data_IF_945861055829
#
_entry.id   IF_945861055829
#
_cell.length_a   1.000
_cell.length_b   1.000
_cell.length_c   1.000
_cell.angle_alpha   90.00
_cell.angle_beta   90.00
_cell.angle_gamma   90.00
#
_symmetry.space_group_name_H-M   'P 1'
#
loop_
_entity.id
_entity.type
_entity.pdbx_description
1 polymer ?
#
# COMPACT_ATOMS: atom_id res chain seq x y z
N UNK A 1 -19.42 -7.07 -12.08
CA UNK A 1 -18.39 -7.37 -13.65
C UNK A 1 -17.21 -8.70 -13.08
N UNK A 2 -17.38 -9.21 -14.37
CA UNK A 2 -16.16 -10.36 -14.16
C UNK A 2 -15.04 -10.04 -14.45
N UNK A 3 -14.58 -10.26 -12.98
CA UNK A 3 -12.99 -10.11 -13.02
C UNK A 3 -11.90 -11.19 -14.13
N UNK A 4 -12.57 -12.11 -14.77
CA UNK A 4 -12.47 -13.32 -15.58
C UNK A 4 -11.64 -12.69 -16.70
N UNK A 5 -11.58 -11.16 -17.49
CA UNK A 5 -11.46 -10.61 -18.35
C UNK A 5 -9.88 -9.44 -17.81
N UNK A 6 -9.84 -9.77 -16.91
CA UNK A 6 -8.73 -9.07 -16.22
C UNK A 6 -7.01 -9.95 -16.92
N UNK A 7 -5.72 -9.08 -17.75
CA UNK A 7 -4.53 -9.95 -17.33
C UNK A 7 -3.82 -10.64 -16.34
N UNK A 8 -3.83 -11.97 -15.70
CA UNK A 8 -3.07 -12.38 -14.39
C UNK A 8 -2.02 -12.12 -14.38
N UNK A 9 -1.67 -12.00 -13.34
CA UNK A 9 -0.51 -11.03 -12.87
C UNK A 9 0.57 -12.13 -13.31
N UNK A 10 1.87 -11.68 -13.59
CA UNK A 10 2.94 -12.95 -13.74
C UNK A 10 3.35 -13.73 -12.48
N UNK A 11 3.40 -14.99 -12.85
CA UNK A 11 3.75 -15.39 -11.61
C UNK A 11 4.96 -15.87 -11.92
N UNK A 12 6.04 -16.19 -10.66
CA UNK A 12 7.58 -16.67 -10.56
C UNK A 12 7.25 -18.54 -10.61
N UNK A 13 8.11 -18.96 -11.52
CA UNK A 13 8.10 -20.08 -11.50
C UNK A 13 9.25 -20.94 -11.06
N UNK A 14 9.79 -21.91 -10.36
CA UNK A 14 10.55 -23.10 -9.76
C UNK A 14 11.24 -21.85 -8.67
N UNK A 15 10.90 -21.19 -8.19
CA UNK A 15 11.46 -20.61 -6.69
C UNK A 15 11.56 -21.89 -5.84
N UNK A 16 12.67 -21.21 -5.11
CA UNK A 16 12.46 -22.36 -3.63
C UNK A 16 11.56 -21.84 -2.68
N UNK A 17 11.03 -22.12 -1.72
CA UNK A 17 10.23 -21.50 -0.57
C UNK A 17 11.52 -21.02 0.24
N UNK A 18 10.70 -19.74 0.68
CA UNK A 18 11.55 -18.72 1.40
C UNK A 18 12.40 -17.68 0.08
N UNK A 19 12.80 -18.07 -0.62
CA UNK A 19 14.13 -17.23 -1.63
C UNK A 19 13.64 -16.52 -2.60
N UNK A 20 13.35 -15.34 -2.20
CA UNK A 20 13.05 -14.38 -3.38
C UNK A 20 14.16 -14.31 -4.40
N UNK A 21 13.73 -14.61 -6.03
CA UNK A 21 15.06 -14.08 -6.67
C UNK A 21 15.32 -12.74 -7.02
N UNK A 22 16.44 -12.30 -7.19
CA UNK A 22 16.96 -11.22 -7.40
C UNK A 22 15.88 -10.31 -8.40
N UNK A 23 15.65 -11.13 -9.47
CA UNK A 23 14.79 -11.00 -10.88
C UNK A 23 13.71 -10.19 -10.39
N UNK A 24 13.02 -10.86 -9.55
CA UNK A 24 11.81 -10.17 -9.23
C UNK A 24 11.99 -8.62 -7.87
N UNK A 25 12.63 -8.91 -7.61
CA UNK A 25 12.85 -7.01 -6.89
C UNK A 25 13.55 -5.81 -8.18
N UNK A 26 13.98 -6.36 -9.19
CA UNK A 26 14.25 -5.93 -10.32
C UNK A 26 12.92 -5.67 -11.50
N UNK A 27 12.00 -6.45 -11.21
CA UNK A 27 10.78 -6.39 -11.82
C UNK A 27 10.27 -5.07 -11.70
N UNK A 28 9.80 -4.37 -12.90
CA UNK A 28 9.31 -2.89 -13.09
C UNK A 28 7.46 -3.06 -12.96
N UNK A 29 6.99 -5.02 -13.13
CA UNK A 29 5.55 -5.23 -12.74
C UNK A 29 5.52 -6.30 -11.33
N UNK A 30 3.92 -6.11 -11.10
CA UNK A 30 3.85 -7.26 -9.63
C UNK A 30 4.38 -8.72 -10.50
N UNK A 31 5.02 -9.18 -9.47
CA UNK A 31 5.37 -10.30 -9.76
C UNK A 31 4.35 -12.25 -8.80
N UNK A 32 3.63 -12.31 -8.50
CA UNK A 32 3.21 -13.36 -7.62
C UNK A 32 4.19 -14.87 -7.65
N UNK A 33 4.22 -15.14 -6.58
CA UNK A 33 5.40 -16.12 -6.13
C UNK A 33 4.24 -17.11 -5.41
N UNK A 34 4.05 -18.55 -5.86
CA UNK A 34 3.22 -19.53 -4.90
C UNK A 34 3.86 -20.37 -3.87
N UNK A 35 3.50 -20.30 -2.67
CA UNK A 35 4.08 -21.05 -2.16
C UNK A 35 5.12 -20.82 -1.31
N UNK A 36 5.47 -19.33 -1.72
CA UNK A 36 6.55 -18.88 -1.06
C UNK A 36 6.87 -18.91 0.65
N UNK A 37 6.15 -18.72 1.16
CA UNK A 37 6.20 -18.70 2.61
C UNK A 37 5.32 -19.52 2.99
N UNK A 38 4.81 -20.88 2.50
CA UNK A 38 4.00 -21.74 3.33
C UNK A 38 4.90 -22.64 4.09
N UNK A 39 6.03 -22.41 4.52
CA UNK A 39 6.82 -22.91 5.13
C UNK A 39 6.55 -22.39 6.39
N UNK A 40 6.41 -21.02 6.59
CA UNK A 40 6.13 -20.53 8.02
C UNK A 40 5.13 -21.44 9.37
N UNK A 41 5.49 -21.39 10.16
CA UNK A 41 4.46 -21.85 11.45
C UNK A 41 3.13 -20.93 11.67
N UNK A 42 3.43 -19.73 10.84
CA UNK A 42 1.70 -18.93 11.17
C UNK A 42 1.07 -18.92 10.17
N UNK A 43 1.35 -19.93 9.03
CA UNK A 43 0.22 -20.45 8.12
C UNK A 43 0.23 -22.17 7.82
N UNK A 44 1.00 -22.73 8.53
CA UNK A 44 1.40 -24.26 8.82
C UNK A 44 0.26 -24.64 10.07
N UNK A 45 0.46 -23.90 10.94
CA UNK A 45 -0.57 -24.17 12.44
C UNK A 45 -1.57 -23.17 12.82
N UNK A 46 -1.64 -21.87 11.15
CA UNK A 46 -2.84 -21.27 11.27
C UNK A 46 -3.88 -21.88 10.07
N UNK A 47 -4.61 -23.32 10.53
CA UNK A 47 -5.40 -23.39 10.08
C UNK A 47 -6.63 -22.70 9.17
N UNK A 48 -6.29 -21.19 8.81
CA UNK A 48 -7.35 -20.52 8.15
C UNK A 48 -8.56 -20.01 9.36
N UNK A 49 -8.42 -20.35 10.45
CA UNK A 49 -9.63 -19.97 11.94
C UNK A 49 -9.02 -19.08 12.09
N UNK A 50 -9.84 -17.95 13.00
CA UNK A 50 -9.66 -17.26 13.69
C UNK A 50 -8.96 -17.49 15.02
N UNK A 51 -9.36 -18.86 15.85
CA UNK A 51 -8.57 -19.19 17.25
C UNK A 51 -7.53 -19.77 16.68
N UNK A 52 -7.09 -20.47 15.30
CA UNK A 52 -5.77 -20.84 15.20
C UNK A 52 -4.83 -19.77 15.15
N UNK A 53 -5.26 -18.62 14.30
CA UNK A 53 -4.45 -17.47 14.00
C UNK A 53 -4.55 -16.52 15.42
N UNK A 54 -5.24 -16.52 16.41
CA UNK A 54 -5.47 -16.07 17.87
C UNK A 54 -4.08 -16.54 18.65
N UNK A 55 -4.21 -18.25 18.60
CA UNK A 55 -3.67 -18.90 19.50
C UNK A 55 -2.19 -18.31 19.24
N UNK A 56 -1.60 -18.36 17.74
CA UNK A 56 -0.85 -18.39 16.99
C UNK A 56 0.14 -17.31 17.17
N UNK A 57 -0.95 -16.31 17.00
CA UNK A 57 -0.23 -14.98 17.24
C UNK A 57 -0.08 -13.98 18.63
N UNK A 58 -0.91 -14.86 19.65
CA UNK A 58 -1.09 -14.40 20.96
C UNK A 58 0.14 -15.17 21.58
N UNK A 59 0.78 -15.44 21.36
CA UNK A 59 2.12 -16.29 21.83
C UNK A 59 3.23 -15.45 21.78
N UNK A 60 3.25 -14.71 20.49
CA UNK A 60 4.12 -12.96 20.46
C UNK A 60 3.59 -11.96 20.92
N UNK A 61 2.12 -12.07 21.14
CA UNK A 61 1.29 -10.71 21.11
C UNK A 61 1.51 -9.75 22.71
N UNK A 62 2.14 -8.92 22.24
CA UNK A 62 2.11 -7.71 23.75
C UNK A 62 0.91 -7.18 23.83
N UNK A 63 0.53 -6.40 25.26
CA UNK A 63 -0.83 -5.88 25.66
C UNK A 63 -0.68 -4.36 24.95
N UNK A 64 -0.31 -3.95 24.09
CA UNK A 64 0.02 -2.79 23.10
C UNK A 64 -1.12 -2.57 21.91
N UNK A 65 -2.28 -1.64 22.16
CA UNK A 65 -3.53 -1.65 21.73
C UNK A 65 -2.74 -1.60 20.03
N UNK A 66 -4.08 -2.08 19.17
CA UNK A 66 -3.72 -1.63 17.96
C UNK A 66 -4.65 -0.90 17.60
N UNK A 67 -4.33 -0.15 16.33
CA UNK A 67 -5.45 0.61 15.82
C UNK A 67 -6.32 -0.41 14.94
N UNK A 68 -7.60 -0.43 15.21
CA UNK A 68 -8.87 -1.02 14.72
C UNK A 68 -9.37 -0.03 13.31
N UNK A 69 -9.84 -0.36 12.10
CA UNK A 69 -10.95 0.70 11.93
C UNK A 69 -12.19 0.07 11.61
N UNK A 70 -13.72 0.51 11.96
CA UNK A 70 -14.68 -0.68 12.23
C UNK A 70 -15.58 0.37 11.03
N UNK A 71 -16.17 -0.05 10.32
CA UNK A 71 -17.17 0.43 9.44
C UNK A 71 -18.78 -0.53 9.35
N UNK A 72 -19.53 -0.04 9.54
CA UNK A 72 -21.16 -0.65 9.31
C UNK A 72 -21.27 -1.23 8.24
N UNK A 73 -22.02 -2.10 7.76
CA UNK A 73 -22.68 -3.27 7.03
C UNK A 73 -22.82 -3.02 5.66
N UNK A 74 -23.40 -1.55 5.63
CA UNK A 74 -24.15 -0.89 4.86
C UNK A 74 -22.68 -0.25 3.69
N UNK A 75 -21.15 -0.40 4.10
CA UNK A 75 -20.47 0.16 4.06
C UNK A 75 -19.76 -1.02 2.86
N UNK A 76 -20.58 -2.33 3.12
CA UNK A 76 -19.82 -3.45 2.34
C UNK A 76 -18.44 -4.39 2.28
N UNK A 77 -17.59 -3.66 3.51
CA UNK A 77 -16.50 -4.18 3.76
C UNK A 77 -15.33 -2.68 3.12
N UNK A 78 -16.19 -2.22 2.76
CA UNK A 78 -14.65 -0.66 1.96
C UNK A 78 -14.85 0.45 3.14
N UNK A 79 -13.59 0.52 3.03
CA UNK A 79 -13.07 1.96 3.62
C UNK A 79 -13.04 2.84 2.95
N UNK A 80 -13.52 4.01 2.85
CA UNK A 80 -13.63 4.93 2.33
C UNK A 80 -14.22 6.63 2.83
N UNK A 81 -14.58 7.12 1.50
CA UNK A 81 -14.99 8.54 2.23
C UNK A 81 -16.48 8.24 2.49
N UNK A 82 -17.43 8.88 3.93
CA UNK A 82 -18.69 9.34 3.48
C UNK A 82 -19.11 9.85 2.26
N UNK A 83 -20.43 9.76 2.10
CA UNK A 83 -21.48 10.56 0.91
C UNK A 83 -20.64 11.77 0.89
N UNK A 84 -20.57 12.62 1.84
CA UNK A 84 -20.36 14.29 1.71
C UNK A 84 -19.27 14.24 1.70
N UNK A 85 -18.31 13.41 1.49
CA UNK A 85 -16.79 14.05 1.67
C UNK A 85 -16.18 14.94 2.53
N UNK A 86 -16.57 15.04 3.90
CA UNK A 86 -16.28 15.79 4.67
C UNK A 86 -16.12 14.85 6.18
N UNK A 87 -15.74 13.21 6.31
CA UNK A 87 -15.31 12.39 6.93
C UNK A 87 -14.87 11.33 5.81
N UNK A 88 -15.03 10.21 6.56
CA UNK A 88 -15.11 8.58 6.79
C UNK A 88 -16.43 8.04 7.01
N UNK A 89 -16.72 6.94 5.87
CA UNK A 89 -17.42 5.87 6.15
C UNK A 89 -16.99 4.93 7.31
N UNK A 90 -16.20 4.73 8.35
CA UNK A 90 -15.70 4.13 9.36
C UNK A 90 -15.49 5.06 10.27
N UNK A 91 -15.33 4.51 11.42
CA UNK A 91 -14.59 5.24 12.49
C UNK A 91 -12.90 3.83 13.05
N UNK A 92 -12.56 4.54 13.67
CA UNK A 92 -11.02 4.49 14.60
C UNK A 92 -11.48 4.34 15.44
N UNK A 93 -10.55 3.01 16.28
CA UNK A 93 -9.73 2.99 17.68
C UNK A 93 -9.23 1.84 17.88
N UNK A 94 -8.64 2.08 19.15
CA UNK A 94 -7.43 1.27 19.53
C UNK A 94 -8.12 0.54 20.75
N UNK A 95 -7.10 -1.01 20.38
CA UNK A 95 -7.88 -2.34 21.70
C UNK A 95 -6.80 -3.22 21.49
N UNK A 96 -6.54 -3.98 22.68
CA UNK A 96 -5.65 -5.16 22.49
C UNK A 96 -5.81 -5.99 21.58
N UNK A 97 -5.19 -6.75 21.21
CA UNK A 97 -5.43 -7.68 19.85
C UNK A 97 -6.36 -8.32 19.92
N UNK A 98 -6.12 -9.44 21.02
CA UNK A 98 -6.94 -10.48 22.11
C UNK A 98 -8.81 -9.86 21.78
N UNK A 99 -9.13 -8.53 22.06
CA UNK A 99 -10.11 -7.93 22.10
C UNK A 99 -10.79 -7.71 20.84
N UNK A 100 -10.01 -7.64 19.52
CA UNK A 100 -10.15 -7.49 18.10
C UNK A 100 -10.61 -9.01 18.08
N UNK A 101 -9.73 -10.01 18.16
CA UNK A 101 -9.98 -11.49 17.59
C UNK A 101 -11.32 -11.56 18.18
N UNK A 102 -11.66 -11.19 19.60
CA UNK A 102 -13.18 -11.76 19.81
C UNK A 102 -14.18 -10.91 18.91
N UNK A 103 -14.13 -9.67 18.80
CA UNK A 103 -14.83 -8.84 17.86
C UNK A 103 -14.70 -9.93 16.81
N UNK A 104 -13.93 -9.79 16.25
CA UNK A 104 -14.46 -10.66 14.69
C UNK A 104 -15.07 -12.16 14.62
N UNK A 105 -14.43 -12.53 16.05
CA UNK A 105 -15.75 -14.09 16.14
C UNK A 105 -17.10 -13.52 16.11
N UNK A 106 -17.51 -12.70 16.62
CA UNK A 106 -18.79 -12.22 16.96
C UNK A 106 -19.17 -11.25 15.71
N UNK A 107 -18.61 -11.29 14.71
CA UNK A 107 -19.02 -10.39 13.36
C UNK A 107 -19.30 -11.95 12.69
N UNK A 108 -18.80 -13.53 13.04
CA UNK A 108 -19.22 -14.48 12.18
C UNK A 108 -20.35 -15.46 12.96
N UNK A 109 -20.82 -14.81 14.02
CA UNK A 109 -22.14 -15.29 14.57
C UNK A 109 -23.22 -15.17 13.60
N UNK A 110 -23.77 -16.50 12.96
CA UNK A 110 -24.97 -16.47 12.55
C UNK A 110 -26.32 -16.18 12.72
N UNK A 111 -26.10 -15.46 14.14
CA UNK A 111 -27.24 -14.52 14.03
C UNK A 111 -27.20 -13.06 14.38
N UNK A 112 -26.19 -12.72 14.00
CA UNK A 112 -25.36 -11.01 14.05
C UNK A 112 -26.33 -10.84 12.14
N UNK A 113 -27.31 -10.07 12.20
CA UNK A 113 -27.88 -9.80 10.97
C UNK A 113 -27.10 -8.75 10.26
N UNK A 114 -26.10 -7.99 11.49
CA UNK A 114 -25.63 -6.47 10.85
C UNK A 114 -24.34 -6.39 11.18
N UNK A 115 -23.53 -7.67 10.40
CA UNK A 115 -22.13 -7.79 10.62
C UNK A 115 -21.16 -6.53 10.07
N UNK A 116 -20.55 -5.88 11.32
CA UNK A 116 -19.72 -4.87 10.81
C UNK A 116 -18.19 -5.57 10.13
N UNK A 117 -17.65 -4.44 9.35
CA UNK A 117 -16.24 -5.08 8.92
C UNK A 117 -15.43 -4.35 9.62
N UNK A 118 -14.40 -5.07 9.73
CA UNK A 118 -13.06 -4.96 11.05
C UNK A 118 -11.97 -4.97 10.49
N UNK A 119 -11.03 -3.94 10.42
CA UNK A 119 -10.17 -3.92 9.54
C UNK A 119 -8.70 -3.24 11.05
N UNK A 120 -7.57 -3.84 11.12
CA UNK A 120 -6.51 -3.59 11.98
C UNK A 120 -5.62 -3.16 10.24
N UNK A 121 -5.06 -2.54 10.61
CA UNK A 121 -4.07 -2.00 9.37
C UNK A 121 -2.90 -1.58 9.48
N UNK A 122 -1.41 -1.66 8.79
CA UNK A 122 -0.42 -1.06 9.00
C UNK A 122 0.39 -1.35 10.42
N UNK A 123 0.23 -2.28 10.92
CA UNK A 123 0.58 -2.87 12.26
C UNK A 123 2.13 -3.06 12.11
N UNK A 124 3.09 -2.34 13.01
CA UNK A 124 4.31 -2.96 12.74
C UNK A 124 5.29 -4.25 13.51
N UNK A 125 5.10 -5.41 12.90
CA UNK A 125 5.52 -6.51 13.90
C UNK A 125 6.74 -6.85 15.19
N UNK A 126 7.44 -5.74 14.92
CA UNK A 126 8.44 -5.70 15.62
C UNK A 126 7.82 -5.40 17.51
N UNK A 127 7.15 -4.50 16.94
CA UNK A 127 6.71 -3.86 18.48
C UNK A 127 5.11 -4.41 19.36
N UNK A 128 4.61 -5.03 18.34
CA UNK A 128 3.43 -5.90 19.20
C UNK A 128 3.57 -7.06 19.27
N UNK A 129 4.35 -7.98 17.92
CA UNK A 129 4.50 -9.41 17.75
C UNK A 129 5.85 -9.45 18.04
N UNK A 130 7.15 -9.37 19.14
CA UNK A 130 7.84 -9.80 19.45
C UNK A 130 8.41 -10.92 19.18
N UNK A 131 9.95 -11.17 18.15
CA UNK A 131 10.13 -12.40 18.07
C UNK A 131 8.56 -13.45 17.13
N UNK A 132 8.06 -13.00 16.74
CA UNK A 132 7.54 -13.47 15.24
C UNK A 132 8.31 -13.79 13.96
N UNK A 133 9.12 -13.04 13.86
CA UNK A 133 10.40 -12.99 12.74
C UNK A 133 11.04 -13.80 12.65
N UNK A 134 11.18 -14.18 14.18
CA UNK A 134 12.59 -15.47 14.68
C UNK A 134 11.61 -16.54 13.28
N UNK A 135 10.35 -17.13 13.48
CA UNK A 135 10.30 -18.55 13.15
C UNK A 135 9.39 -17.93 11.47
N UNK A 136 9.04 -16.56 11.44
CA UNK A 136 8.23 -16.31 9.87
C UNK A 136 8.65 -14.93 9.54
N UNK A 137 10.28 -15.40 8.66
CA UNK A 137 11.15 -14.23 7.80
C UNK A 137 11.20 -14.79 6.17
N UNK A 138 10.97 -13.73 5.71
CA UNK A 138 11.60 -13.39 4.55
C UNK A 138 12.09 -12.54 4.16
N UNK A 139 13.14 -12.80 3.14
CA UNK A 139 14.59 -11.97 3.09
C UNK A 139 13.89 -11.23 2.06
N UNK A 140 13.88 -9.69 2.25
CA UNK A 140 14.02 -8.77 1.19
C UNK A 140 15.02 -8.00 1.21
N UNK A 141 14.94 -6.68 0.41
CA UNK A 141 16.21 -5.96 0.20
C UNK A 141 15.97 -4.64 1.63
N UNK A 142 17.10 -4.49 1.61
CA UNK A 142 17.20 -2.80 2.48
C UNK A 142 16.80 -3.42 3.97
N UNK A 143 16.45 -2.55 4.98
CA UNK A 143 15.90 -2.36 6.00
C UNK A 143 14.23 -2.23 5.96
N UNK A 144 13.26 -3.89 5.86
CA UNK A 144 12.24 -3.32 5.48
C UNK A 144 11.51 -2.90 7.08
N UNK A 145 10.33 -2.04 6.86
CA UNK A 145 9.39 -1.81 7.55
C UNK A 145 8.57 -3.00 7.53
N UNK A 146 7.95 -4.22 8.45
CA UNK A 146 7.70 -5.75 8.43
C UNK A 146 6.04 -5.37 9.34
N UNK A 147 4.96 -5.25 8.63
CA UNK A 147 3.77 -5.37 9.54
C UNK A 147 2.62 -6.58 9.20
N UNK A 148 1.33 -6.24 10.02
CA UNK A 148 0.82 -7.49 9.60
C UNK A 148 -0.50 -6.47 9.52
N UNK A 149 -1.70 -7.66 9.01
CA UNK A 149 -2.95 -6.50 8.76
C UNK A 149 -3.97 -7.76 8.64
N UNK A 150 -4.83 -7.45 9.86
CA UNK A 150 -6.05 -8.49 10.25
C UNK A 150 -7.53 -7.70 10.13
N UNK A 151 -8.02 -8.48 9.53
CA UNK A 151 -10.02 -8.28 9.83
C UNK A 151 -10.43 -9.52 8.73
N UNK A 152 -11.77 -9.02 8.80
CA UNK A 152 -12.63 -9.78 8.01
C UNK A 152 -13.11 -9.70 6.41
N UNK A 153 -14.09 -9.77 6.16
CA UNK A 153 -14.11 -9.75 4.81
C UNK A 153 -14.11 -8.22 4.26
N UNK A 154 -12.78 -7.47 4.53
CA UNK A 154 -12.82 -5.80 3.87
C UNK A 154 -12.31 -5.81 2.23
N UNK A 155 -12.44 -4.32 2.38
CA UNK A 155 -12.27 -4.11 0.75
C UNK A 155 -11.37 -2.76 1.05
N UNK A 156 -9.62 -2.76 0.71
CA UNK A 156 -9.33 -1.19 0.37
C UNK A 156 -8.92 -1.12 -0.73
N UNK A 157 -9.31 0.08 -0.99
CA UNK A 157 -9.61 0.88 -2.47
C UNK A 157 -8.28 1.05 -2.59
N UNK A 158 -8.10 1.00 -4.41
CA UNK A 158 -7.06 1.07 -4.75
C UNK A 158 -6.16 2.31 -4.38
N UNK A 159 -5.16 2.30 -4.35
CA UNK A 159 -3.88 3.06 -4.11
C UNK A 159 -2.86 2.82 -3.97
N UNK A 160 -1.75 3.80 -4.12
CA UNK A 160 -0.57 3.02 -4.64
C UNK A 160 0.32 3.38 -2.96
N UNK A 161 1.52 2.54 -2.90
CA UNK A 161 2.68 2.40 -1.98
C UNK A 161 3.70 3.51 -2.22
N UNK A 162 4.26 4.34 -1.71
CA UNK A 162 6.01 4.72 -1.85
C UNK A 162 6.75 3.89 -2.21
N UNK A 163 6.69 2.84 -0.69
CA UNK A 163 7.76 2.10 -0.57
C UNK A 163 7.50 0.67 -2.06
N UNK A 164 8.77 -0.09 -2.29
CA UNK A 164 8.56 -1.17 -2.76
C UNK A 164 7.78 -2.39 -1.64
N UNK A 165 6.92 -3.45 -2.12
CA UNK A 165 6.14 -4.42 -1.27
C UNK A 165 6.30 -5.68 -1.62
N UNK A 166 6.68 -6.56 -0.67
CA UNK A 166 6.32 -7.63 -1.00
C UNK A 166 5.04 -8.56 0.39
N UNK A 167 3.84 -8.76 -0.37
CA UNK A 167 2.39 -8.85 0.66
C UNK A 167 2.43 -10.87 0.57
N UNK A 168 2.72 -11.08 2.21
CA UNK A 168 2.05 -12.46 2.02
C UNK A 168 1.12 -12.59 2.72
N UNK A 169 0.26 -13.45 2.17
CA UNK A 169 -1.00 -14.01 2.81
C UNK A 169 -0.57 -15.18 3.63
N UNK A 170 -1.01 -14.98 5.01
CA UNK A 170 -0.66 -16.04 5.57
C UNK A 170 -2.05 -17.34 6.46
N UNK A 171 -3.18 -15.94 6.54
CA UNK A 171 -4.29 -16.59 6.33
C UNK A 171 -5.56 -16.09 5.55
N UNK A 172 -6.53 -16.78 5.35
CA UNK A 172 -8.07 -16.28 4.56
C UNK A 172 -7.70 -16.08 3.02
N UNK A 173 -7.87 -15.68 2.04
CA UNK A 173 -7.70 -15.78 0.59
C UNK A 173 -7.74 -14.23 -0.03
N UNK A 174 -6.96 -13.41 -0.88
CA UNK A 174 -7.35 -11.89 -1.08
C UNK A 174 -6.81 -11.88 -2.96
N UNK A 175 -7.59 -11.19 -2.92
CA UNK A 175 -7.70 -10.73 -4.49
C UNK A 175 -6.88 -9.44 -4.70
N UNK A 176 -5.96 -9.71 -5.66
CA UNK A 176 -5.43 -7.98 -5.87
C UNK A 176 -5.87 -7.72 -7.52
N UNK A 177 -6.12 -6.18 -7.65
CA UNK A 177 -6.26 -6.05 -8.47
C UNK A 177 -5.32 -4.45 -8.93
N UNK A 178 -4.47 -4.89 -9.99
CA UNK A 178 -3.13 -3.40 -9.78
C UNK A 178 -3.22 -3.08 -11.20
N UNK A 179 -2.99 -1.73 -11.37
CA UNK A 179 -3.07 -0.81 -12.21
C UNK A 179 -1.53 0.22 -12.68
N UNK A 180 -0.72 -0.18 -13.62
CA UNK A 180 0.13 1.00 -13.85
C UNK A 180 -0.56 2.23 -13.54
N UNK A 181 1.00 3.11 -13.22
CA UNK A 181 0.85 4.29 -12.98
C UNK A 181 0.30 5.20 -13.41
N UNK A 182 -0.15 5.27 -14.96
CA UNK A 182 -0.36 6.20 -16.09
C UNK A 182 -1.88 5.88 -16.07
N UNK A 183 -2.43 4.94 -15.35
CA UNK A 183 -4.11 4.72 -15.37
C UNK A 183 -4.71 5.43 -14.16
N UNK A 184 -3.77 6.44 -13.95
CA UNK A 184 -3.93 7.45 -12.44
C UNK A 184 -5.72 8.01 -13.18
N UNK A 185 -5.42 8.76 -14.33
CA UNK A 185 -6.33 9.73 -14.72
C UNK A 185 -7.83 8.37 -14.70
N UNK A 186 -7.98 7.57 -15.20
CA UNK A 186 -8.99 6.01 -15.12
C UNK A 186 -9.33 5.86 -14.02
N UNK A 187 -8.63 5.58 -12.98
CA UNK A 187 -8.92 5.74 -11.69
C UNK A 187 -9.85 6.29 -10.83
N UNK A 188 -9.91 7.36 -11.33
CA UNK A 188 -10.84 8.30 -10.30
C UNK A 188 -9.99 8.56 -9.31
N UNK A 189 -9.35 9.31 -8.84
CA UNK A 189 -8.41 9.75 -7.27
C UNK A 189 -8.88 10.29 -6.67
N UNK A 190 -9.55 10.18 -5.68
CA UNK A 190 -9.98 11.54 -4.67
C UNK A 190 -9.10 12.11 -3.59
N UNK A 191 -9.23 13.02 -3.50
CA UNK A 191 -8.59 13.86 -2.88
C UNK A 191 -7.20 13.45 -1.77
N UNK A 192 -6.24 14.61 -2.23
CA UNK A 192 -4.89 14.25 -1.80
C UNK A 192 -4.64 14.43 -0.56
N UNK A 193 -5.13 15.47 0.49
CA UNK A 193 -5.13 15.89 1.37
C UNK A 193 -5.69 15.35 2.63
N UNK A 194 -6.84 14.48 2.38
CA UNK A 194 -7.49 14.12 3.31
C UNK A 194 -7.96 12.42 2.51
N UNK A 195 -7.01 11.45 3.39
CA UNK A 195 -7.24 10.23 2.67
C UNK A 195 -7.64 9.15 4.19
N UNK A 196 -8.08 8.36 3.23
CA UNK A 196 -8.23 7.43 5.11
C UNK A 196 -7.39 6.47 5.13
N UNK A 197 -6.42 6.48 4.40
CA UNK A 197 -5.18 5.39 5.27
C UNK A 197 -3.92 6.15 4.91
N UNK A 198 -3.92 7.49 4.80
CA UNK A 198 -2.30 8.14 4.20
C UNK A 198 -2.11 8.78 2.36
N UNK A 199 -2.55 7.65 1.66
CA UNK A 199 -2.29 7.55 0.47
C UNK A 199 -4.04 8.11 -0.24
N UNK A 200 -4.14 8.91 -1.39
CA UNK A 200 -5.22 9.28 -2.15
C UNK A 200 -5.69 8.07 -2.73
N UNK A 201 -6.63 7.42 -2.89
CA UNK A 201 -7.87 6.00 -2.77
C UNK A 201 -8.53 6.42 -4.49
N UNK A 202 -8.62 5.29 -5.41
CA UNK A 202 -9.96 5.56 -6.06
C UNK A 202 -11.36 5.42 -5.76
N UNK A 203 -12.12 6.28 -5.87
CA UNK A 203 -13.19 6.93 -5.64
C UNK A 203 -14.12 5.54 -6.11
N UNK A 204 -13.74 5.07 -7.27
CA UNK A 204 -14.91 4.01 -8.11
C UNK A 204 -15.05 2.43 -7.03
N UNK A 205 -15.77 1.69 -7.22
CA UNK A 205 -16.80 0.86 -6.45
C UNK A 205 -15.99 -0.35 -7.38
N UNK A 206 -15.20 -1.38 -7.23
CA UNK A 206 -14.30 -2.10 -8.42
C UNK A 206 -15.82 -3.50 -8.15
N UNK A 207 -16.42 -3.70 -7.11
CA UNK A 207 -17.50 -4.70 -7.23
C UNK A 207 -18.58 -4.54 -8.00
N UNK A 208 -19.28 -2.93 -8.04
CA UNK A 208 -20.06 -2.51 -8.76
C UNK A 208 -19.89 -1.10 -9.54
N UNK A 209 -18.87 -1.16 -10.17
CA UNK A 209 -18.77 0.04 -10.93
C UNK A 209 -19.33 0.84 -11.52
N UNK A 210 -19.57 2.29 -11.24
CA UNK A 210 -20.82 2.84 -11.71
C UNK A 210 -19.68 3.39 -13.22
N UNK A 211 -20.36 2.95 -14.14
CA UNK A 211 -19.67 3.84 -15.49
C UNK A 211 -20.40 4.47 -16.27
N UNK A 212 -21.43 5.43 -15.64
CA UNK A 212 -22.03 6.54 -15.98
C UNK A 212 -21.43 7.37 -15.54
N UNK A 213 -21.14 7.51 -13.90
CA UNK A 213 -20.42 8.66 -13.20
C UNK A 213 -18.80 8.29 -13.41
N UNK A 214 -18.40 6.97 -13.65
CA UNK A 214 -16.89 6.73 -14.13
C UNK A 214 -17.09 5.86 -15.09
N UNK A 215 -16.95 6.60 -16.37
CA UNK A 215 -16.73 6.05 -17.59
C UNK A 215 -15.49 5.64 -17.74
N UNK A 216 -14.65 6.32 -17.65
CA UNK A 216 -12.93 5.57 -17.65
C UNK A 216 -12.44 5.17 -17.31
N UNK A 217 -13.02 4.41 -16.02
CA UNK A 217 -12.69 3.14 -15.13
C UNK A 217 -12.90 1.71 -16.72
N UNK A 218 -14.03 1.56 -17.50
CA UNK A 218 -13.57 1.06 -17.99
C UNK A 218 -11.99 0.65 -19.08
N UNK A 219 -11.45 2.19 -19.58
CA UNK A 219 -10.36 1.88 -19.96
C UNK A 219 -9.56 1.51 -19.25
N UNK A 220 -9.70 1.76 -17.71
CA UNK A 220 -8.19 1.06 -16.23
C UNK A 220 -8.42 -0.32 -16.56
N UNK A 221 -9.62 -0.92 -16.58
CA UNK A 221 -9.82 -2.48 -16.59
C UNK A 221 -9.49 -3.10 -17.93
N UNK A 222 -9.01 -2.49 -18.94
CA UNK A 222 -7.99 -3.25 -20.10
C UNK A 222 -6.60 -3.20 -19.51
N UNK A 223 -6.24 -2.16 -18.68
CA UNK A 223 -4.44 -2.72 -18.28
C UNK A 223 -4.75 -3.25 -16.66
N UNK A 224 -5.72 -3.37 -16.27
CA UNK A 224 -5.52 -4.15 -14.78
C UNK A 224 -5.11 -5.44 -14.92
N UNK A 225 -4.32 -5.60 -14.47
CA UNK A 225 -3.61 -7.59 -13.50
C UNK A 225 -4.20 -7.51 -12.41
N UNK A 226 -4.65 -9.25 -12.45
CA UNK A 226 -5.15 -9.47 -11.07
C UNK A 226 -4.83 -10.81 -10.69
N UNK A 227 -4.43 -11.22 -9.10
CA UNK A 227 -4.16 -12.25 -8.55
C UNK A 227 -5.40 -12.53 -7.30
N UNK A 228 -5.32 -13.41 -7.55
CA UNK A 228 -5.72 -14.23 -5.96
C UNK A 228 -5.03 -15.28 -5.16
N UNK A 229 -4.50 -14.71 -4.08
CA UNK A 229 -3.37 -15.41 -3.38
C UNK A 229 -4.09 -16.27 -2.53
N UNK A 230 -3.32 -16.89 -2.00
CA UNK A 230 -4.00 -18.17 -0.83
C UNK A 230 -2.95 -18.27 -0.04
N UNK A 231 -3.27 -18.89 1.59
CA UNK A 231 -2.13 -18.80 2.33
C UNK A 231 -1.03 -19.24 1.54
N UNK A 232 0.70 -18.32 2.28
CA UNK A 232 1.35 -19.26 1.58
C UNK A 232 1.70 -18.65 0.36
N UNK A 233 1.09 -17.91 -0.38
CA UNK A 233 1.41 -17.64 -1.15
C UNK A 233 1.97 -16.02 -0.95
N UNK A 234 2.93 -14.71 -1.96
CA UNK A 234 2.93 -13.84 -1.44
C UNK A 234 2.98 -13.00 -3.25
N UNK A 235 2.96 -11.78 -3.27
CA UNK A 235 2.72 -10.34 -4.58
C UNK A 235 4.04 -9.63 -4.03
N UNK A 236 5.39 -9.78 -4.86
CA UNK A 236 5.30 -8.60 -5.55
C UNK A 236 4.67 -7.43 -5.99
N UNK A 237 5.08 -6.13 -5.16
CA UNK A 237 4.19 -5.17 -5.81
C UNK A 237 5.25 -3.83 -5.80
N UNK A 238 5.93 -3.28 -6.88
CA UNK A 238 6.88 -2.31 -7.15
C UNK A 238 6.18 -0.87 -6.53
N UNK A 239 7.03 -0.07 -6.30
CA UNK A 239 6.93 1.36 -5.84
C UNK A 239 5.53 1.74 -7.14
N UNK A 240 4.83 2.78 -6.01
CA UNK A 240 3.75 3.30 -7.13
C UNK A 240 3.08 2.80 -8.10
N UNK A 241 2.51 1.19 -7.88
CA UNK A 241 1.66 0.81 -8.78
C UNK A 241 0.27 0.55 -8.04
N UNK A 242 -0.51 1.32 -8.23
CA UNK A 242 -1.97 0.88 -8.04
C UNK A 242 -2.57 -0.25 -7.31
N UNK A 243 -2.98 -0.31 -6.72
CA UNK A 243 -3.71 -1.73 -5.88
C UNK A 243 -4.85 -1.37 -5.48
N UNK A 244 -6.08 -2.59 -5.69
CA UNK A 244 -7.10 -2.79 -5.18
C UNK A 244 -6.80 -3.99 -4.40
N UNK A 245 -7.17 -4.52 -2.69
CA UNK A 245 -7.25 -5.46 -2.67
C UNK A 245 -7.92 -5.97 -1.61
N UNK A 246 -8.89 -6.98 -2.00
CA UNK A 246 -10.38 -7.33 -1.73
C UNK A 246 -10.15 -8.49 -1.00
N UNK A 247 -10.42 -8.63 0.71
CA UNK A 247 -10.25 -10.07 1.14
C UNK A 247 -11.56 -10.52 0.90
N UNK A 248 -10.84 -12.03 0.71
CA UNK A 248 -12.43 -12.89 0.90
C UNK A 248 -13.09 -14.29 0.96
N UNK A 249 -12.40 -13.84 2.39
CA UNK A 249 -12.49 -14.94 2.97
C UNK A 249 -13.55 -14.30 4.92
N UNK A 250 -13.94 -14.68 5.47
CA UNK A 250 -14.40 -14.18 7.04
C UNK A 250 -13.27 -13.97 8.01
N UNK A 251 -12.17 -14.49 7.54
CA UNK A 251 -11.02 -13.41 8.18
C UNK A 251 -9.79 -13.98 7.23
N UNK A 252 -9.26 -13.07 7.33
CA UNK A 252 -8.11 -12.54 6.95
C UNK A 252 -7.16 -12.42 7.48
N UNK A 253 -5.43 -12.72 6.86
CA UNK A 253 -4.24 -12.17 8.04
C UNK A 253 -3.16 -12.06 7.28
N UNK A 254 -2.45 -11.30 6.45
CA UNK A 254 -1.28 -10.69 6.26
C UNK A 254 -0.06 -10.17 6.61
N UNK A 255 0.99 -10.58 5.97
CA UNK A 255 2.37 -9.68 6.16
C UNK A 255 2.73 -8.81 5.38
N UNK A 256 3.14 -7.84 5.96
CA UNK A 256 3.69 -7.27 4.35
C UNK A 256 5.62 -6.95 4.73
N UNK A 257 5.89 -6.47 3.74
CA UNK A 257 7.65 -5.93 3.66
C UNK A 257 7.20 -5.07 2.78
N UNK A 258 7.79 -4.06 3.50
CA UNK A 258 8.05 -2.31 2.83
C UNK A 258 9.15 -1.81 2.99
N UNK A 259 9.74 -1.16 1.65
CA UNK A 259 11.51 -0.93 2.12
C UNK A 259 11.45 0.48 1.05
N UNK A 260 12.26 1.19 0.61
CA UNK A 260 12.51 2.68 0.06
C UNK A 260 14.15 2.14 -0.67
N UNK A 261 14.21 2.05 -1.81
CA UNK A 261 15.24 1.77 -2.68
C UNK A 261 16.01 3.13 -2.74
N UNK A 262 15.66 4.69 -2.56
CA UNK A 262 16.08 5.89 -1.87
C UNK A 262 16.87 5.83 -0.88
N UNK A 263 17.81 6.54 -0.62
CA UNK A 263 18.42 7.26 0.89
C UNK A 263 17.10 7.55 1.57
N UNK A 264 17.64 7.31 2.96
CA UNK A 264 16.71 7.77 3.92
C UNK A 264 16.22 9.49 4.27
N UNK A 265 17.80 9.95 3.96
CA UNK A 265 17.73 11.81 4.02
C UNK A 265 16.96 12.13 2.77
N UNK A 266 16.59 11.91 2.07
CA UNK A 266 15.91 12.52 0.70
C UNK A 266 14.08 12.59 0.98
N UNK A 267 13.79 12.64 2.00
CA UNK A 267 12.26 12.65 2.19
C UNK A 267 11.48 12.56 1.32
N UNK A 268 9.89 12.31 1.92
CA UNK A 268 9.14 11.91 0.98
C UNK A 268 8.72 12.42 -0.48
N UNK A 269 8.48 11.96 -1.57
CA UNK A 269 8.45 13.07 -3.10
C UNK A 269 6.89 13.62 -2.61
N UNK A 270 5.87 13.16 -1.95
CA UNK A 270 4.48 13.85 -1.59
C UNK A 270 4.75 15.21 -1.31
N UNK A 271 5.54 15.50 -0.07
CA UNK A 271 5.60 16.68 0.16
C UNK A 271 5.89 17.67 -1.14
N UNK A 272 7.00 17.48 -1.75
CA UNK A 272 7.22 18.08 -3.14
C UNK A 272 6.03 18.32 -3.97
N UNK A 273 5.09 17.23 -4.16
CA UNK A 273 4.03 17.61 -4.86
C UNK A 273 2.60 18.24 -4.33
N UNK A 274 2.54 18.61 -2.76
CA UNK A 274 2.21 19.38 -1.99
C UNK A 274 2.47 20.57 -2.26
N UNK A 275 3.59 20.95 -2.49
CA UNK A 275 4.17 22.29 -2.47
C UNK A 275 3.76 23.07 -3.93
N UNK A 276 4.53 22.20 -5.20
CA UNK A 276 3.40 22.32 -6.00
C UNK A 276 2.26 22.49 -6.46
N UNK A 277 1.03 21.86 -5.73
CA UNK A 277 0.18 22.47 -5.72
C UNK A 277 0.24 23.31 -4.71
N UNK A 278 0.29 24.29 -4.30
CA UNK A 278 0.20 25.10 -3.41
C UNK A 278 0.61 26.21 -4.47
N UNK A 279 2.11 26.19 -4.63
CA UNK A 279 2.88 27.18 -5.48
C UNK A 279 2.49 27.51 -7.23
N UNK A 280 1.53 26.19 -7.87
CA UNK A 280 1.98 25.83 -9.55
C UNK A 280 0.91 26.20 -9.65
N UNK A 281 0.11 25.05 -9.52
CA UNK A 281 -1.23 24.94 -9.75
C UNK A 281 -2.41 26.00 -10.27
N UNK A 282 -2.47 26.81 -9.50
CA UNK A 282 -3.06 27.92 -9.90
C UNK A 282 -2.48 29.16 -10.60
N UNK A 283 -1.26 29.25 -10.70
CA UNK A 283 -0.64 30.00 -12.02
C UNK A 283 -1.27 30.13 -13.45
N UNK A 284 -1.43 31.56 -14.29
CA UNK A 284 -1.49 31.44 -15.72
C UNK A 284 -0.82 30.45 -16.28
N UNK A 285 -2.02 29.89 -17.24
CA UNK A 285 -1.64 28.29 -18.37
C UNK A 285 0.26 28.44 -18.50
N UNK A 286 0.85 29.99 -19.28
CA UNK A 286 2.03 29.84 -19.93
C UNK A 286 2.74 29.78 -18.90
N UNK A 287 2.60 30.61 -17.38
CA UNK A 287 3.40 29.96 -16.21
C UNK A 287 3.95 28.90 -15.96
N UNK A 288 2.63 28.31 -15.70
CA UNK A 288 2.44 26.29 -15.45
C UNK A 288 3.60 25.75 -16.38
N UNK A 289 3.29 25.82 -18.10
CA UNK A 289 4.69 25.46 -18.58
C UNK A 289 5.66 25.71 -18.71
N UNK A 290 5.71 26.90 -18.21
CA UNK A 290 7.43 27.18 -17.79
C UNK A 290 7.77 26.48 -16.97
N UNK A 291 7.11 26.60 -15.91
CA UNK A 291 7.73 25.47 -14.66
C UNK A 291 7.67 24.27 -14.48
N UNK A 292 6.37 23.84 -15.60
CA UNK A 292 7.08 22.26 -15.91
C UNK A 292 7.73 22.23 -17.30
N UNK A 293 8.81 22.77 -17.41
CA UNK A 293 9.90 22.73 -18.52
C UNK A 293 11.15 22.78 -17.28
N UNK A 294 11.01 23.57 -16.45
CA UNK A 294 12.01 23.73 -15.31
C UNK A 294 12.14 22.50 -14.52
N UNK A 295 10.84 21.65 -14.09
CA UNK A 295 10.79 20.76 -13.12
C UNK A 295 11.50 19.43 -14.42
N UNK A 296 11.28 19.61 -15.23
CA UNK A 296 11.56 18.31 -16.43
C UNK A 296 12.94 18.33 -16.46
N UNK A 297 13.81 19.58 -16.77
CA UNK A 297 14.85 19.57 -17.05
C UNK A 297 15.63 19.75 -15.96
N UNK A 298 14.96 20.20 -14.28
CA UNK A 298 15.99 19.64 -13.38
C UNK A 298 15.58 18.90 -12.36
N UNK A 299 14.84 18.12 -12.51
CA UNK A 299 14.49 16.73 -11.72
C UNK A 299 14.03 15.68 -12.22
N UNK A 300 13.77 15.67 -13.74
CA UNK A 300 13.41 14.15 -14.12
C UNK A 300 14.00 14.19 -15.23
N UNK A 301 15.25 15.00 -15.63
CA UNK A 301 15.40 14.62 -16.67
C UNK A 301 17.42 14.12 -16.34
N UNK A 302 17.81 12.37 -16.54
CA UNK A 302 19.16 12.19 -16.46
C UNK A 302 20.15 12.91 -16.77
N UNK A 303 20.11 13.67 -18.28
CA UNK A 303 21.32 13.67 -18.72
C UNK A 303 22.43 14.64 -18.23
N UNK A 304 23.35 13.77 -18.01
CA UNK A 304 24.23 15.21 -18.15
C UNK A 304 24.69 15.84 -17.98
N UNK A 305 23.81 16.33 -19.31
CA UNK A 305 24.03 17.68 -19.99
C UNK A 305 23.32 18.33 -19.27
N UNK A 306 22.31 18.34 -18.19
CA UNK A 306 21.78 19.75 -17.20
C UNK A 306 23.01 20.02 -16.41
N UNK A 307 23.98 19.11 -15.74
CA UNK A 307 25.06 19.66 -14.98
C UNK A 307 26.43 20.19 -15.67
N UNK A 308 26.69 19.20 -16.67
CA UNK A 308 27.78 19.21 -17.64
C UNK A 308 28.90 20.49 -17.76
N UNK A 309 28.28 21.83 -17.96
CA UNK A 309 29.00 23.03 -17.97
C UNK A 309 29.00 23.64 -16.84
N UNK A 310 28.85 23.07 -15.46
CA UNK A 310 28.81 23.53 -13.91
C UNK A 310 29.53 23.22 -13.58
N UNK A 311 30.97 23.59 -12.97
CA UNK A 311 32.26 23.05 -12.29
C UNK A 311 31.53 22.84 -10.90
N UNK A 312 32.25 21.59 -10.67
CA UNK A 312 31.64 19.92 -9.37
C UNK A 312 31.70 21.26 -8.35
N UNK A 313 32.29 21.87 -7.90
CA UNK A 313 32.19 23.20 -6.49
C UNK A 313 31.18 24.06 -6.28
N UNK A 314 30.17 24.22 -7.92
CA UNK A 314 29.48 24.87 -7.80
C UNK A 314 27.92 24.52 -7.68
N UNK A 315 27.73 23.12 -7.94
CA UNK A 315 26.28 22.47 -8.35
C UNK A 315 25.31 22.29 -7.53
N UNK A 316 25.92 22.76 -5.71
CA UNK A 316 24.96 23.05 -5.06
C UNK A 316 24.10 22.14 -4.67
N UNK A 317 22.62 22.34 -4.93
CA UNK A 317 22.00 21.21 -4.68
C UNK A 317 21.42 20.12 -6.18
N UNK A 318 21.98 20.67 -7.39
CA UNK A 318 22.09 19.86 -8.24
C UNK A 318 23.26 18.74 -8.42
N UNK A 319 24.08 18.70 -7.18
CA UNK A 319 24.99 17.82 -7.52
C UNK A 319 24.70 16.60 -5.96
N UNK A 320 25.22 15.08 -5.93
CA UNK A 320 24.58 14.45 -5.30
C UNK A 320 24.57 14.72 -3.86
N UNK A 321 23.13 13.95 -2.79
CA UNK A 321 22.68 14.99 -1.78
C UNK A 321 23.14 13.97 -0.88
N UNK A 322 24.25 14.61 -0.15
CA UNK A 322 24.54 13.66 1.41
C UNK A 322 23.29 14.26 1.98
N UNK A 323 23.72 12.98 3.65
CA UNK A 323 22.79 13.64 4.44
C UNK A 323 22.49 15.20 5.02
N UNK A 324 24.21 15.84 5.04
CA UNK A 324 24.14 17.42 5.32
C UNK A 324 23.65 17.94 4.21
N UNK A 325 23.78 17.95 2.93
CA UNK A 325 23.26 19.03 1.93
C UNK A 325 21.74 18.70 2.09
N UNK A 326 21.43 17.45 2.22
CA UNK A 326 19.90 17.45 2.35
C UNK A 326 19.41 18.07 3.62
N UNK A 327 20.13 18.27 4.28
CA UNK A 327 19.60 19.14 5.79
C UNK A 327 19.51 20.34 5.45
N UNK A 328 20.97 20.81 5.27
CA UNK A 328 20.76 22.41 4.23
C UNK A 328 19.26 22.85 3.66
N UNK A 329 19.37 22.09 1.93
CA UNK A 329 18.34 22.33 1.62
C UNK A 329 17.22 22.57 2.53
N UNK A 330 16.90 21.51 3.35
CA UNK A 330 15.73 22.02 4.21
C UNK A 330 15.36 22.83 5.26
N UNK A 331 16.63 23.32 6.03
CA UNK A 331 16.80 24.41 6.58
C UNK A 331 16.33 25.89 5.38
N UNK A 332 16.91 25.35 4.18
CA UNK A 332 16.43 26.95 3.14
C UNK A 332 15.36 26.94 2.33
N UNK A 333 14.61 25.51 3.14
CA UNK A 333 13.25 25.46 2.32
C UNK A 333 12.22 25.74 3.21
N UNK A 334 12.56 25.76 4.46
CA UNK A 334 11.79 25.88 5.82
C UNK A 334 11.76 27.85 5.99
N UNK A 335 12.70 28.37 5.94
CA UNK A 335 12.96 29.92 5.60
C UNK A 335 11.95 30.42 4.88
N UNK A 336 11.66 29.50 3.42
CA UNK A 336 11.28 30.17 2.06
C UNK A 336 9.87 30.13 2.39
N UNK A 337 8.93 29.24 3.14
CA UNK A 337 8.13 28.81 3.12
C UNK A 337 7.04 29.65 3.86
N UNK A 338 7.66 30.45 4.51
CA UNK A 338 7.36 31.33 5.78
C UNK A 338 6.48 32.62 5.10
#
# INVERSE_FOLDING_TARGET
MNYTDATPVRTAEGIDPGVIPDWVFASEEPVVMRGIVAHWPAVSDGDSSIDSAERYLGSFATDQPVTAYVAPCEARGRFGYNDSFDGFNFRSGSAPLRDIFQRLREQQDPSNTEPMSIYVGSTPVDGWLPGFQDYNKLTVPGNPLVNFWLGNATTVSAHYDFPSNVACVVSGRRRFTLFPLDQINNLYIGPIDRTPSGQPISLVDFDVPDLEQFPRFQVALEHAQTAVLEPGDAIFIPSMWWHHVKALSDFNLLINYWWLDSADHLGSPFHALLHGVLAIRQLPAAQRQAWKLLMEHYIFNEDPVVTAHIPEQALGCLGPLNKAEAERLRVELRKRLN
#
